data_IF_229689802855
#
_entry.id   IF_229689802855
#
_cell.length_a   1.000
_cell.length_b   1.000
_cell.length_c   1.000
_cell.angle_alpha   90.00
_cell.angle_beta   90.00
_cell.angle_gamma   90.00
#
_symmetry.space_group_name_H-M   'P 1'
#
loop_
_entity.id
_entity.type
_entity.pdbx_description
1 polymer ?
#
# COMPACT_ATOMS: atom_id res chain seq x y z
N UNK A 1 -50.50 -0.14 -37.75
CA UNK A 1 -50.32 0.28 -36.39
C UNK A 1 -48.36 1.02 -35.93
N UNK A 2 -48.11 1.88 -36.04
CA UNK A 2 -46.87 2.31 -35.62
C UNK A 2 -46.70 2.22 -34.01
N UNK A 3 -45.80 1.45 -34.20
CA UNK A 3 -45.69 1.22 -32.69
C UNK A 3 -44.19 2.37 -31.86
N UNK A 4 -44.91 2.88 -31.04
CA UNK A 4 -44.59 4.23 -29.92
C UNK A 4 -43.44 3.24 -29.26
N UNK A 5 -42.37 4.02 -29.18
CA UNK A 5 -41.38 3.40 -28.05
C UNK A 5 -41.44 3.50 -26.93
N UNK A 6 -41.22 2.53 -26.07
CA UNK A 6 -41.87 2.76 -24.70
C UNK A 6 -40.55 3.40 -23.88
N UNK A 7 -40.72 4.74 -23.77
CA UNK A 7 -40.03 5.71 -23.12
C UNK A 7 -39.80 4.50 -21.26
N UNK A 8 -38.73 3.67 -21.37
CA UNK A 8 -37.73 3.25 -20.09
C UNK A 8 -37.28 4.29 -19.01
N UNK A 9 -38.58 5.08 -18.02
CA UNK A 9 -37.50 5.71 -17.20
C UNK A 9 -37.22 5.21 -16.35
N UNK A 10 -36.01 5.29 -16.38
CA UNK A 10 -34.99 4.55 -15.55
C UNK A 10 -35.01 5.65 -13.97
N UNK A 11 -36.22 5.39 -13.39
CA UNK A 11 -36.27 5.80 -11.48
C UNK A 11 -34.72 5.67 -11.18
N UNK A 12 -34.10 6.73 -11.34
CA UNK A 12 -32.88 6.44 -10.52
C UNK A 12 -33.13 6.90 -8.76
N UNK A 13 -33.19 5.99 -8.38
CA UNK A 13 -33.41 5.64 -6.76
C UNK A 13 -31.96 6.52 -5.99
N UNK A 14 -32.38 7.95 -5.29
CA UNK A 14 -31.42 8.52 -4.73
C UNK A 14 -30.70 7.69 -3.90
N UNK A 15 -29.33 8.09 -3.81
CA UNK A 15 -28.62 7.61 -3.41
C UNK A 15 -28.73 7.53 -1.87
N UNK A 16 -28.57 6.59 -0.65
CA UNK A 16 -28.94 6.72 0.67
C UNK A 16 -27.66 7.77 1.31
N UNK A 17 -26.58 8.10 0.57
CA UNK A 17 -25.82 8.62 1.32
C UNK A 17 -25.81 10.41 1.63
N UNK A 18 -27.12 11.31 0.98
CA UNK A 18 -27.19 12.47 1.61
C UNK A 18 -28.17 12.42 2.54
N UNK A 19 -28.31 11.57 3.00
CA UNK A 19 -30.22 11.26 3.81
C UNK A 19 -29.30 10.86 5.04
N UNK A 20 -28.51 9.72 5.06
CA UNK A 20 -28.00 9.28 6.43
C UNK A 20 -27.32 10.46 7.13
N UNK A 21 -27.39 10.80 8.31
CA UNK A 21 -26.47 11.50 8.91
C UNK A 21 -24.72 10.63 9.35
N UNK A 22 -23.87 11.81 9.52
CA UNK A 22 -22.48 11.32 9.55
C UNK A 22 -22.24 10.17 10.76
N UNK A 23 -22.54 10.80 11.86
CA UNK A 23 -22.72 9.70 12.81
C UNK A 23 -23.51 8.13 13.04
N UNK A 24 -24.77 8.20 12.15
CA UNK A 24 -25.11 7.01 12.10
C UNK A 24 -24.74 6.08 10.82
N UNK A 25 -23.84 6.73 10.27
CA UNK A 25 -23.35 6.38 9.18
C UNK A 25 -21.78 5.59 9.89
N UNK A 26 -21.13 6.37 10.85
CA UNK A 26 -20.28 5.66 11.47
C UNK A 26 -20.76 4.29 12.64
N UNK A 27 -21.94 4.36 12.95
CA UNK A 27 -22.21 3.38 13.63
C UNK A 27 -22.62 2.15 12.64
N UNK A 28 -23.02 2.32 12.00
CA UNK A 28 -23.35 1.00 10.64
C UNK A 28 -21.59 0.70 10.42
N UNK A 29 -20.68 1.70 10.07
CA UNK A 29 -19.14 1.40 9.27
C UNK A 29 -18.73 0.16 11.36
N UNK A 30 -18.77 0.43 11.97
CA UNK A 30 -17.99 0.15 13.21
C UNK A 30 -18.56 -1.72 13.22
N UNK A 31 -19.61 -2.14 12.83
CA UNK A 31 -20.03 -3.52 12.54
C UNK A 31 -20.01 -3.84 11.16
N UNK A 32 -19.14 -3.26 10.25
CA UNK A 32 -18.38 -4.43 9.24
C UNK A 32 -17.77 -4.45 8.86
N UNK A 33 -17.14 -5.78 7.99
CA UNK A 33 -15.63 -6.30 8.22
C UNK A 33 -14.91 -5.42 7.14
N UNK A 34 -13.67 -5.19 7.27
CA UNK A 34 -12.80 -4.54 6.62
C UNK A 34 -13.24 -4.45 4.97
N UNK A 35 -13.41 -5.72 4.24
CA UNK A 35 -13.87 -6.39 3.12
C UNK A 35 -15.10 -5.00 2.66
N UNK A 36 -15.99 -5.35 3.46
CA UNK A 36 -17.26 -4.25 3.27
C UNK A 36 -17.44 -2.97 3.17
N UNK A 37 -16.03 -2.41 4.32
CA UNK A 37 -15.79 -1.30 4.22
C UNK A 37 -15.39 -0.56 3.15
N UNK A 38 -14.58 -1.42 2.07
CA UNK A 38 -13.39 -1.16 1.48
C UNK A 38 -14.76 -1.10 -0.07
N UNK A 39 -15.34 -1.98 -0.13
CA UNK A 39 -16.76 -1.96 -0.88
C UNK A 39 -17.57 -0.56 -0.74
N UNK A 40 -18.13 -0.54 0.40
CA UNK A 40 -18.69 0.27 0.96
C UNK A 40 -18.37 2.29 -0.01
N UNK A 41 -16.88 2.03 0.72
CA UNK A 41 -16.09 3.80 0.05
C UNK A 41 -15.78 3.21 -1.71
N UNK A 42 -16.68 2.46 -2.07
CA UNK A 42 -16.64 2.39 -3.86
C UNK A 42 -17.53 2.81 -4.02
N UNK A 43 -18.90 3.07 -3.38
CA UNK A 43 -20.32 3.21 -3.67
C UNK A 43 -20.60 4.49 -4.16
N UNK A 44 -20.14 5.53 -3.16
CA UNK A 44 -20.21 7.04 -3.65
C UNK A 44 -18.93 7.61 -3.01
N UNK A 45 -19.12 9.25 -3.66
CA UNK A 45 -17.89 10.29 -3.23
C UNK A 45 -17.84 10.11 -1.83
N UNK A 46 -19.40 10.38 -1.24
CA UNK A 46 -19.58 11.21 0.20
C UNK A 46 -18.67 10.03 1.27
N UNK A 47 -19.29 8.79 0.83
CA UNK A 47 -18.55 7.30 1.81
C UNK A 47 -17.19 7.14 1.44
N UNK A 48 -16.87 7.42 0.37
CA UNK A 48 -15.26 7.44 -0.10
C UNK A 48 -14.67 8.31 1.03
N UNK A 49 -15.39 9.58 1.41
CA UNK A 49 -14.59 11.17 1.80
C UNK A 49 -14.75 10.50 2.85
N UNK A 50 -15.68 10.24 3.53
CA UNK A 50 -15.53 9.15 5.21
C UNK A 50 -14.99 8.36 5.29
N UNK A 51 -14.71 7.59 4.50
CA UNK A 51 -13.62 5.68 4.62
C UNK A 51 -12.22 5.95 4.47
N UNK A 52 -12.10 7.32 3.83
CA UNK A 52 -10.63 7.14 3.09
C UNK A 52 -9.77 8.67 3.55
N UNK A 53 -10.10 9.52 4.67
CA UNK A 53 -9.47 10.20 5.36
C UNK A 53 -8.49 9.40 6.56
N UNK A 54 -6.77 10.08 6.16
CA UNK A 54 -5.74 9.49 6.61
C UNK A 54 -5.48 10.19 7.67
N UNK A 55 -6.18 11.34 7.99
CA UNK A 55 -6.00 12.55 9.31
C UNK A 55 -7.41 12.21 10.34
N UNK A 56 -7.97 11.09 10.04
CA UNK A 56 -9.16 11.41 10.40
C UNK A 56 -9.35 10.56 11.83
N UNK A 57 -8.90 10.68 13.48
CA UNK A 57 -8.85 9.63 14.17
C UNK A 57 -10.24 8.63 14.03
N UNK A 58 -11.54 9.24 14.07
CA UNK A 58 -12.57 8.50 13.68
C UNK A 58 -12.18 7.58 12.82
N UNK A 59 -11.82 8.12 11.56
CA UNK A 59 -11.74 6.67 10.24
C UNK A 59 -10.70 6.45 10.60
N UNK A 60 -9.53 6.34 11.23
CA UNK A 60 -8.77 5.05 11.30
C UNK A 60 -9.32 4.13 12.70
N UNK A 61 -10.36 4.75 13.28
CA UNK A 61 -11.02 4.06 14.45
C UNK A 61 -11.69 2.68 14.30
N UNK A 62 -12.35 3.49 12.95
CA UNK A 62 -13.58 2.62 12.47
C UNK A 62 -12.70 1.36 11.72
N UNK A 63 -11.50 1.56 10.79
CA UNK A 63 -10.48 0.34 10.25
C UNK A 63 -10.32 -0.44 11.46
N UNK A 64 -9.69 0.43 12.45
CA UNK A 64 -9.35 -0.23 13.07
C UNK A 64 -10.19 -1.27 14.34
N UNK A 65 -11.13 -0.37 14.31
CA UNK A 65 -12.71 -1.23 15.20
C UNK A 65 -12.71 -2.69 13.98
N UNK A 66 -13.20 -2.54 13.06
CA UNK A 66 -13.51 -3.21 12.05
C UNK A 66 -11.86 -4.77 11.81
N UNK A 67 -11.03 -4.17 12.22
CA UNK A 67 -9.66 -4.73 11.79
C UNK A 67 -9.94 -5.76 13.30
N UNK A 68 -9.60 -5.46 14.53
CA UNK A 68 -9.71 -6.29 15.57
C UNK A 68 -10.95 -7.41 15.73
N UNK A 69 -12.36 -6.94 15.18
CA UNK A 69 -13.76 -7.51 15.54
C UNK A 69 -13.69 -8.12 14.67
N UNK A 70 -13.34 -7.98 13.38
CA UNK A 70 -13.48 -9.55 12.59
C UNK A 70 -12.10 -10.52 12.04
N UNK A 71 -11.50 -10.05 12.44
CA UNK A 71 -9.90 -10.70 12.12
C UNK A 71 -9.08 -10.55 13.72
N UNK A 72 -9.87 -11.43 14.17
CA UNK A 72 -9.31 -11.55 15.79
C UNK A 72 -7.85 -12.54 15.78
N UNK A 73 -7.50 -13.03 14.46
CA UNK A 73 -5.83 -13.53 14.25
C UNK A 73 -4.72 -12.71 13.38
N UNK A 74 -5.38 -11.19 13.16
CA UNK A 74 -4.60 -10.48 13.36
C UNK A 74 -4.85 -9.30 14.33
N UNK A 75 -3.91 -9.29 15.34
CA UNK A 75 -3.65 -8.00 16.64
C UNK A 75 -2.95 -7.24 15.97
N UNK A 76 -2.06 -7.58 15.23
CA UNK A 76 -0.68 -6.49 14.95
C UNK A 76 -1.49 -5.19 14.20
N UNK A 77 -1.14 -4.18 14.99
CA UNK A 77 -1.19 -2.88 14.29
C UNK A 77 -0.28 -2.95 13.24
N UNK A 78 -1.30 -1.86 11.98
CA UNK A 78 -0.40 -1.33 10.98
C UNK A 78 0.96 -1.18 10.73
N UNK A 79 1.99 -1.63 10.48
CA UNK A 79 3.72 -1.17 10.51
C UNK A 79 3.60 0.11 9.96
N UNK A 80 4.45 0.90 10.74
CA UNK A 80 5.30 2.05 10.81
C UNK A 80 5.26 2.77 9.21
N UNK A 81 4.36 4.06 8.83
CA UNK A 81 4.27 5.00 7.82
C UNK A 81 3.08 4.20 7.03
N UNK A 82 2.29 3.29 7.51
CA UNK A 82 0.96 2.89 7.15
C UNK A 82 -0.54 3.01 7.66
N UNK A 83 -1.60 3.72 6.95
CA UNK A 83 -2.27 3.60 7.99
C UNK A 83 -3.65 2.81 7.99
N UNK A 84 -4.38 2.72 8.56
CA UNK A 84 -5.11 1.57 9.17
C UNK A 84 -6.04 0.75 7.66
N UNK A 85 -6.48 1.43 7.11
CA UNK A 85 -7.11 1.71 5.54
C UNK A 85 -5.76 0.73 4.71
N UNK A 86 -5.05 1.50 4.51
CA UNK A 86 -3.73 1.04 3.63
C UNK A 86 -3.65 -0.36 4.15
N UNK A 87 -3.59 -0.79 5.49
CA UNK A 87 -3.45 -2.31 5.63
C UNK A 87 -4.64 -3.36 5.48
N UNK A 88 -5.96 -2.77 5.66
CA UNK A 88 -6.95 -3.10 5.42
C UNK A 88 -6.37 -3.53 3.75
N UNK A 89 -6.50 -2.93 3.32
CA UNK A 89 -5.94 -3.19 1.64
C UNK A 89 -5.20 -4.30 1.53
N UNK A 90 -3.92 -4.08 1.81
CA UNK A 90 -2.92 -5.29 1.71
C UNK A 90 -3.64 -6.62 2.37
N UNK A 91 -4.52 -6.40 3.16
CA UNK A 91 -5.01 -7.47 3.75
C UNK A 91 -6.25 -8.41 2.85
N UNK A 92 -6.86 -7.86 2.51
CA UNK A 92 -8.09 -8.21 1.83
C UNK A 92 -8.44 -7.92 0.21
N UNK A 93 -7.72 -6.98 -0.15
CA UNK A 93 -8.44 -6.84 -1.83
C UNK A 93 -6.85 -7.86 -2.60
N UNK A 94 -7.01 -7.86 -3.73
CA UNK A 94 -6.13 -8.38 -4.28
C UNK A 94 -6.09 -7.47 -5.81
N UNK A 95 -4.80 -7.73 -6.32
CA UNK A 95 -4.20 -7.11 -7.43
C UNK A 95 -3.28 -5.98 -7.06
N UNK A 96 -2.60 -5.33 -7.97
CA UNK A 96 -1.28 -4.41 -8.20
C UNK A 96 -2.12 -3.26 -7.74
N UNK A 97 -1.64 -2.72 -6.98
CA UNK A 97 -1.63 -0.86 -6.61
C UNK A 97 -1.57 -0.11 -7.46
N UNK A 98 -0.46 -0.45 -8.36
CA UNK A 98 -0.03 0.41 -10.00
C UNK A 98 -0.45 -0.09 -10.67
N UNK A 99 -0.90 -1.22 -11.20
CA UNK A 99 -0.93 -1.58 -12.90
C UNK A 99 -2.63 -2.19 -13.22
N UNK A 100 -3.20 -2.28 -11.42
CA UNK A 100 -4.41 -3.03 -11.43
C UNK A 100 -5.17 -4.57 -12.03
N UNK A 101 -3.72 -5.17 -12.13
CA UNK A 101 -3.65 -6.49 -12.16
C UNK A 101 -4.01 -7.19 -11.10
N UNK A 102 -5.48 -8.08 -11.41
CA UNK A 102 -5.83 -9.05 -10.52
C UNK A 102 -4.87 -10.04 -9.87
N UNK A 103 -5.39 -10.63 -8.91
CA UNK A 103 -5.18 -11.84 -8.02
C UNK A 103 -3.42 -11.96 -8.13
N UNK A 104 -2.99 -10.37 -8.12
CA UNK A 104 -1.90 -10.72 -7.32
C UNK A 104 -1.93 -10.74 -5.82
N UNK A 105 -1.55 -11.49 -5.08
CA UNK A 105 -1.44 -12.06 -3.58
C UNK A 105 -0.21 -11.73 -2.81
N UNK A 106 1.35 -11.83 -3.44
CA UNK A 106 2.25 -11.06 -3.00
C UNK A 106 2.03 -9.55 -2.50
N UNK A 107 2.52 -9.51 -0.82
CA UNK A 107 3.18 -8.10 -0.50
C UNK A 107 4.88 -7.74 -0.05
N UNK A 108 4.83 -6.71 -0.39
CA UNK A 108 6.62 -6.39 -0.13
C UNK A 108 6.56 -5.99 1.07
N UNK A 109 6.14 -6.08 2.06
CA UNK A 109 6.13 -5.20 3.29
C UNK A 109 7.12 -4.49 3.71
N UNK A 110 8.05 -4.37 3.81
CA UNK A 110 9.26 -3.69 3.43
C UNK A 110 8.92 -2.02 3.05
N UNK A 111 8.49 -2.69 1.68
CA UNK A 111 7.78 -1.12 1.02
C UNK A 111 6.06 -1.22 1.22
N UNK A 112 5.73 -1.63 2.52
CA UNK A 112 4.11 -1.19 1.87
C UNK A 112 3.60 -1.36 0.98
N UNK A 113 3.98 -2.58 -0.09
CA UNK A 113 3.13 -2.73 -1.48
C UNK A 113 2.95 -3.79 -1.86
N UNK A 114 1.87 -3.60 -2.39
CA UNK A 114 1.45 -4.93 -3.38
C UNK A 114 1.73 -4.73 -4.86
N UNK A 115 2.66 -5.11 -5.58
CA UNK A 115 2.81 -5.33 -7.12
C UNK A 115 2.99 -6.29 -7.82
N UNK A 116 2.52 -6.64 -8.68
CA UNK A 116 2.79 -7.43 -9.63
C UNK A 116 4.72 -7.92 -10.41
N UNK A 117 5.05 -6.66 -10.26
CA UNK A 117 6.57 -6.45 -11.05
C UNK A 117 7.09 -5.69 -10.09
N UNK A 118 7.21 -5.83 -8.79
CA UNK A 118 8.43 -4.63 -7.70
C UNK A 118 9.48 -4.32 -8.92
N UNK A 119 10.33 -5.34 -9.51
CA UNK A 119 11.83 -5.19 -10.35
C UNK A 119 11.59 -4.06 -11.32
N UNK A 120 10.44 -3.59 -11.63
CA UNK A 120 10.51 -2.13 -12.64
C UNK A 120 10.68 -1.21 -11.82
N UNK A 121 10.41 -1.14 -10.36
CA UNK A 121 10.75 -0.09 -9.69
C UNK A 121 11.56 -0.11 -8.57
N UNK A 122 12.60 -1.54 -8.41
CA UNK A 122 13.84 -1.55 -7.60
C UNK A 122 15.10 -1.84 -8.77
N UNK A 123 15.48 -1.70 -7.64
CA UNK A 123 17.50 -1.74 -8.14
C UNK A 123 18.02 -2.70 -7.73
N UNK A 124 18.94 -3.28 -8.69
CA UNK A 124 19.45 -4.64 -7.80
C UNK A 124 20.86 -3.59 -7.44
N UNK A 125 21.63 -4.22 -6.01
CA UNK A 125 22.57 -3.97 -5.56
C UNK A 125 23.63 -3.63 -6.24
N UNK A 126 23.69 -4.32 -7.81
CA UNK A 126 25.01 -4.86 -8.34
C UNK A 126 25.99 -3.56 -9.09
N UNK A 127 25.52 -2.15 -8.80
CA UNK A 127 26.25 -1.36 -9.73
C UNK A 127 26.43 0.09 -8.73
N UNK A 128 26.49 -0.14 -7.37
CA UNK A 128 26.26 1.13 -6.77
C UNK A 128 26.90 0.48 -5.09
N UNK A 129 27.79 1.05 -4.77
CA UNK A 129 28.88 0.86 -3.53
C UNK A 129 27.82 0.80 -2.60
N UNK A 130 27.98 -0.47 -1.48
CA UNK A 130 27.23 -0.81 -0.24
C UNK A 130 26.75 0.11 0.78
N UNK A 131 27.88 1.30 0.57
CA UNK A 131 28.04 2.60 1.45
C UNK A 131 27.03 3.54 1.25
N UNK A 132 26.65 3.41 -0.04
CA UNK A 132 25.63 4.67 -0.15
C UNK A 132 24.08 3.47 -0.08
N UNK A 133 24.12 2.48 0.29
CA UNK A 133 23.00 2.12 -0.07
C UNK A 133 22.83 1.49 1.68
N UNK A 134 23.64 2.08 3.05
CA UNK A 134 23.29 1.72 3.69
C UNK A 134 22.46 2.25 4.66
N UNK A 135 21.24 1.79 5.47
CA UNK A 135 20.16 2.30 5.75
C UNK A 135 19.01 2.25 4.98
N UNK A 136 19.31 2.00 3.86
CA UNK A 136 17.86 1.94 3.01
C UNK A 136 17.07 0.75 3.15
N UNK A 137 16.01 0.64 3.36
CA UNK A 137 14.57 0.02 3.13
C UNK A 137 14.93 -1.35 1.75
N UNK A 138 15.19 -2.40 2.72
CA UNK A 138 15.34 -2.96 1.29
C UNK A 138 14.78 -4.90 1.31
N UNK A 139 14.42 -5.35 0.43
CA UNK A 139 14.00 -6.70 0.16
C UNK A 139 14.65 -7.57 -0.86
N UNK A 140 14.52 -8.99 -0.17
CA UNK A 140 15.29 -10.06 -0.30
C UNK A 140 14.66 -10.14 -1.97
N UNK A 141 15.70 -10.07 -3.13
CA UNK A 141 14.80 -10.79 -4.30
C UNK A 141 14.63 -12.91 -4.36
N UNK A 142 13.08 -12.78 -3.91
CA UNK A 142 12.82 -14.27 -4.18
C UNK A 142 12.99 -14.98 -5.62
N UNK A 143 14.11 -15.59 -5.30
CA UNK A 143 14.69 -16.92 -6.50
C UNK A 143 13.27 -17.50 -6.73
N UNK A 144 13.20 -18.59 -7.78
CA UNK A 144 11.80 -19.07 -7.56
C UNK A 144 11.58 -20.42 -7.71
N UNK A 145 13.19 -21.04 -7.72
CA UNK A 145 13.34 -22.38 -7.37
C UNK A 145 14.73 -22.64 -5.95
N UNK A 146 14.36 -23.19 -4.98
CA UNK A 146 14.55 -23.17 -3.91
C UNK A 146 16.38 -23.99 -4.01
N UNK A 147 16.47 -24.75 -4.50
CA UNK A 147 17.52 -25.58 -4.58
C UNK A 147 18.97 -25.39 -5.15
N UNK A 148 19.36 -23.67 -5.89
CA UNK A 148 20.33 -23.20 -6.82
C UNK A 148 20.88 -22.57 -5.49
N UNK A 149 21.80 -23.23 -4.63
CA UNK A 149 22.54 -22.40 -3.63
C UNK A 149 23.79 -21.82 -4.15
N UNK A 150 24.10 -21.37 -5.49
CA UNK A 150 25.15 -21.46 -5.69
C UNK A 150 25.69 -19.39 -5.40
N UNK A 151 26.83 -19.35 -5.15
CA UNK A 151 26.86 -18.08 -4.91
C UNK A 151 26.73 -16.43 -5.86
N UNK A 152 26.54 -17.59 -6.92
CA UNK A 152 26.02 -16.55 -8.22
C UNK A 152 24.91 -16.40 -8.35
N UNK A 153 24.07 -16.94 -7.56
CA UNK A 153 22.26 -17.13 -7.39
C UNK A 153 21.95 -16.51 -5.92
N UNK A 154 22.56 -15.75 -5.22
CA UNK A 154 22.58 -15.52 -3.85
C UNK A 154 21.60 -14.23 -4.11
N UNK A 155 20.30 -14.27 -3.36
CA UNK A 155 19.31 -13.14 -3.33
C UNK A 155 19.86 -11.86 -3.04
N UNK A 156 19.59 -11.23 -4.42
CA UNK A 156 20.18 -9.63 -4.16
C UNK A 156 19.21 -8.71 -3.25
N UNK A 157 19.97 -7.60 -2.82
CA UNK A 157 19.01 -6.54 -1.58
C UNK A 157 18.47 -6.04 -3.39
N UNK A 158 16.79 -5.60 -2.81
CA UNK A 158 16.05 -5.18 -3.70
C UNK A 158 15.93 -3.78 -2.99
N UNK A 159 16.16 -2.77 -3.73
CA UNK A 159 16.01 -1.15 -3.03
C UNK A 159 15.16 -0.37 -4.02
N UNK A 160 14.01 0.39 -3.36
CA UNK A 160 13.21 1.36 -4.14
C UNK A 160 14.41 2.02 -5.33
N UNK A 161 13.91 2.19 -6.56
CA UNK A 161 14.74 3.38 -7.53
C UNK A 161 14.81 5.08 -7.20
N UNK A 162 13.77 5.25 -6.24
CA UNK A 162 13.78 7.04 -6.09
C UNK A 162 14.94 7.27 -4.64
N UNK A 163 14.82 5.88 -3.55
CA UNK A 163 15.67 5.78 -2.79
C UNK A 163 17.14 6.00 -3.14
N UNK A 164 17.50 5.07 -3.88
CA UNK A 164 18.07 4.70 -4.68
C UNK A 164 19.07 6.42 -4.74
N UNK A 165 18.58 6.84 -6.08
CA UNK A 165 18.69 8.01 -6.95
C UNK A 165 18.80 9.08 -5.72
N UNK A 166 18.11 9.27 -4.90
CA UNK A 166 18.22 10.48 -3.36
C UNK A 166 19.22 10.21 -2.73
N UNK A 167 19.48 9.51 -2.31
CA UNK A 167 20.65 8.65 -1.85
C UNK A 167 22.22 8.92 -2.28
N UNK A 168 22.02 8.66 -3.74
CA UNK A 168 23.36 8.85 -4.88
C UNK A 168 23.21 10.17 -4.75
N UNK A 169 22.21 10.93 -5.39
CA UNK A 169 22.54 12.84 -5.52
C UNK A 169 23.01 13.50 -4.34
N UNK A 170 22.48 13.09 -3.23
CA UNK A 170 23.09 14.05 -1.84
C UNK A 170 24.92 13.41 -1.35
N UNK A 171 25.16 12.48 -2.02
CA UNK A 171 26.24 11.47 -1.65
C UNK A 171 27.16 12.49 -3.15
N UNK A 172 26.50 12.84 -4.49
CA UNK A 172 27.48 13.57 -5.14
C UNK A 172 27.87 14.79 -4.79
N UNK A 173 26.69 15.63 -3.84
CA UNK A 173 26.78 16.88 -3.91
C UNK A 173 27.39 17.02 -2.63
N UNK A 174 27.91 16.08 -1.95
CA UNK A 174 28.49 16.29 -1.20
C UNK A 174 30.53 16.31 -1.67
N UNK A 175 31.20 17.75 -0.67
CA UNK A 175 32.54 17.82 -0.76
C UNK A 175 32.88 16.96 -0.77
N UNK A 176 34.53 16.56 -1.56
CA UNK A 176 35.25 15.13 -1.64
C UNK A 176 35.92 14.91 -0.15
N UNK A 177 36.00 15.78 0.78
CA UNK A 177 36.49 15.53 2.14
C UNK A 177 35.40 14.76 3.33
N UNK A 178 34.00 15.28 2.48
CA UNK A 178 32.85 15.24 3.72
C UNK A 178 32.02 13.84 3.15
N UNK A 179 32.42 13.38 1.83
CA UNK A 179 32.04 11.80 1.39
C UNK A 179 32.53 10.49 2.41
N UNK A 180 33.66 10.79 2.77
CA UNK A 180 33.59 9.46 3.92
C UNK A 180 33.27 9.54 5.23
N UNK A 181 33.03 10.73 5.81
CA UNK A 181 32.10 10.89 7.24
C UNK A 181 31.15 10.48 6.93
N UNK A 182 30.64 11.03 6.00
CA UNK A 182 28.83 10.90 5.66
C UNK A 182 29.07 9.16 5.03
N UNK A 183 29.36 8.52 4.55
CA UNK A 183 29.33 7.05 4.38
C UNK A 183 29.77 6.77 5.88
N UNK A 184 30.25 6.86 6.84
CA UNK A 184 30.44 6.11 8.24
C UNK A 184 29.17 6.74 9.33
N UNK A 185 28.16 7.69 8.76
CA UNK A 185 26.92 8.50 9.17
C UNK A 185 25.92 7.43 9.02
N UNK A 186 25.85 7.42 7.67
CA UNK A 186 24.91 6.47 7.01
C UNK A 186 24.61 4.97 7.14
N UNK A 187 26.11 4.32 7.78
CA UNK A 187 26.03 3.15 8.60
C UNK A 187 25.52 3.40 9.87
N UNK A 188 25.21 3.94 10.44
CA UNK A 188 24.85 3.57 11.84
C UNK A 188 23.04 4.06 11.72
N UNK A 189 22.56 4.52 10.38
CA UNK A 189 21.25 4.39 10.29
C UNK A 189 20.54 3.40 10.22
#
# INVERSE_FOLDING_TARGET
KIHSPKTIIMTVEPCLAPIVPPEIFINICQDLPPADLLSLARVCKKFYGYLSSTYSTTTQEIWRNSRIKFIPQIEMSPPEGMDERQYAKLLFERGCQFCGKSRVRRVYWAFLVRCYQIRRDLLSQNSIPDDILSGLTHTTSYYKWGWDRSPKNRPANLYWIEDVHKSYSEYIQLPIEARKAWLISKRKE
#
